data_IF_539849715305
#
_entry.id   IF_539849715305
#
_cell.length_a   1.000
_cell.length_b   1.000
_cell.length_c   1.000
_cell.angle_alpha   90.00
_cell.angle_beta   90.00
_cell.angle_gamma   90.00
#
_symmetry.space_group_name_H-M   'P 1'
#
loop_
_entity.id
_entity.type
_entity.pdbx_description
1 polymer ?
#
# COMPACT_ATOMS: atom_id res chain seq x y z
N UNK A 1 -0.54 28.40 -33.61
CA UNK A 1 -1.95 28.69 -34.23
C UNK A 1 -1.67 27.06 -35.08
N UNK A 2 -0.42 26.24 -35.44
CA UNK A 2 -0.31 24.81 -36.29
C UNK A 2 -0.53 23.77 -35.29
N UNK A 3 -0.38 23.89 -34.01
CA UNK A 3 -0.19 22.61 -33.33
C UNK A 3 -1.56 22.08 -32.98
N UNK A 4 -2.97 22.78 -32.80
CA UNK A 4 -4.10 22.71 -32.03
C UNK A 4 -4.23 22.40 -33.66
N UNK A 5 -4.68 22.27 -34.97
CA UNK A 5 -5.12 22.33 -36.04
C UNK A 5 -4.26 20.46 -36.51
N UNK A 6 -3.13 20.47 -36.12
CA UNK A 6 -2.65 19.25 -36.18
C UNK A 6 -3.10 18.17 -35.55
N UNK A 7 -3.26 18.81 -34.03
CA UNK A 7 -3.77 17.74 -33.16
C UNK A 7 -5.53 17.23 -33.78
N UNK A 8 -6.29 18.41 -34.02
CA UNK A 8 -7.97 17.81 -34.87
C UNK A 8 -7.60 16.96 -35.87
N UNK A 9 -6.73 17.58 -37.05
CA UNK A 9 -6.88 16.63 -38.27
C UNK A 9 -6.31 15.04 -38.02
N UNK A 10 -5.48 15.02 -36.77
CA UNK A 10 -4.90 14.05 -36.57
C UNK A 10 -6.05 13.01 -36.12
N UNK A 11 -6.54 13.47 -35.12
CA UNK A 11 -7.94 12.92 -34.33
C UNK A 11 -8.84 12.66 -35.29
N UNK A 12 -9.07 13.45 -36.10
CA UNK A 12 -10.46 12.89 -37.44
C UNK A 12 -9.73 12.04 -38.33
N UNK A 13 -8.71 11.38 -38.58
CA UNK A 13 -8.51 10.49 -39.43
C UNK A 13 -7.87 9.36 -38.72
N UNK A 14 -7.03 9.43 -37.41
CA UNK A 14 -7.15 8.19 -36.53
C UNK A 14 -8.78 7.80 -36.37
N UNK A 15 -9.74 8.20 -36.05
CA UNK A 15 -11.28 7.85 -35.38
C UNK A 15 -11.27 7.64 -36.38
N UNK A 16 -11.40 7.82 -37.90
CA UNK A 16 -12.62 7.55 -39.42
C UNK A 16 -11.11 6.26 -39.86
N UNK A 17 -10.25 5.95 -40.33
CA UNK A 17 -9.52 5.42 -40.25
C UNK A 17 -8.48 4.48 -40.13
N UNK A 18 -8.06 4.13 -38.97
CA UNK A 18 -7.21 3.28 -38.19
C UNK A 18 -7.87 2.56 -37.72
N UNK A 19 -7.89 1.19 -37.61
CA UNK A 19 -8.56 0.42 -36.52
C UNK A 19 -7.21 0.46 -35.10
N UNK A 20 -8.00 -0.09 -34.22
CA UNK A 20 -7.58 -0.20 -32.80
C UNK A 20 -6.85 -1.29 -33.11
N UNK A 21 -5.86 -1.52 -32.98
CA UNK A 21 -4.95 -2.65 -32.32
C UNK A 21 -4.51 -2.76 -31.10
N UNK A 22 -4.67 -4.21 -30.66
CA UNK A 22 -4.66 -4.47 -29.42
C UNK A 22 -3.13 -4.10 -28.84
N UNK A 23 -1.87 -4.41 -29.51
CA UNK A 23 -0.92 -3.62 -29.34
C UNK A 23 -0.10 -3.26 -30.10
N UNK A 24 0.73 -2.13 -29.93
CA UNK A 24 1.32 -1.12 -30.62
C UNK A 24 2.82 -1.76 -31.26
N UNK A 25 3.20 -2.58 -31.00
CA UNK A 25 3.95 -3.36 -32.30
C UNK A 25 3.04 -3.62 -33.29
N UNK A 26 1.99 -4.24 -32.93
CA UNK A 26 1.51 -4.83 -34.47
C UNK A 26 0.76 -3.48 -35.38
N UNK A 27 1.08 -2.38 -35.26
CA UNK A 27 1.03 -1.30 -36.56
C UNK A 27 2.20 -1.69 -37.29
N UNK A 28 3.69 -2.00 -37.01
CA UNK A 28 5.25 -2.42 -36.98
C UNK A 28 5.22 -3.44 -37.74
N UNK A 29 4.39 -4.60 -38.11
CA UNK A 29 4.16 -5.79 -38.25
C UNK A 29 4.29 -5.19 -40.34
N UNK A 30 4.93 -6.07 -40.70
CA UNK A 30 4.61 -6.27 -42.42
C UNK A 30 3.11 -6.33 -43.23
N UNK A 31 2.45 -6.85 -42.21
CA UNK A 31 0.79 -7.41 -43.08
C UNK A 31 -0.10 -6.01 -42.12
N UNK A 32 0.42 -5.01 -41.61
CA UNK A 32 -0.15 -3.94 -41.02
C UNK A 32 0.48 -2.39 -41.45
N UNK A 33 1.48 -2.59 -42.10
CA UNK A 33 2.43 -1.22 -42.01
C UNK A 33 2.02 -0.28 -42.83
N UNK A 34 0.85 -0.80 -43.97
CA UNK A 34 -0.11 -0.01 -44.86
C UNK A 34 -1.20 1.06 -44.01
N UNK A 35 -1.38 0.70 -42.48
CA UNK A 35 -2.31 1.56 -41.66
C UNK A 35 -1.49 2.89 -41.18
N UNK A 36 0.13 2.47 -41.24
CA UNK A 36 0.81 3.60 -40.49
C UNK A 36 1.21 4.24 -42.23
N UNK A 37 1.32 3.90 -43.08
CA UNK A 37 1.96 4.59 -44.33
C UNK A 37 0.72 5.63 -44.82
N UNK A 38 -0.63 4.74 -44.91
CA UNK A 38 -1.85 5.43 -45.37
C UNK A 38 -2.55 6.72 -44.21
N UNK A 39 -1.74 6.32 -43.14
CA UNK A 39 -2.11 7.41 -42.24
C UNK A 39 -1.36 8.56 -42.17
N UNK A 40 -0.12 8.63 -42.37
CA UNK A 40 1.06 9.70 -42.54
C UNK A 40 0.79 10.36 -44.20
N UNK A 41 0.20 9.38 -44.98
CA UNK A 41 -0.04 9.59 -46.71
C UNK A 41 -1.12 10.85 -46.43
N UNK A 42 -2.23 10.78 -45.72
CA UNK A 42 -3.42 11.22 -45.41
C UNK A 42 -3.23 12.87 -44.57
N UNK A 43 -2.12 12.54 -43.43
CA UNK A 43 -1.90 14.00 -42.90
C UNK A 43 -1.08 15.12 -43.67
N UNK A 44 -0.31 14.28 -44.58
CA UNK A 44 0.90 15.37 -45.72
C UNK A 44 0.47 15.74 -46.43
N UNK A 45 -0.83 15.09 -46.41
CA UNK A 45 -2.26 15.81 -47.97
C UNK A 45 -2.94 16.94 -46.93
N UNK A 46 -3.60 16.50 -45.94
CA UNK A 46 -4.32 17.95 -45.38
C UNK A 46 -3.35 18.87 -44.56
N UNK A 47 -2.12 18.74 -44.23
CA UNK A 47 -1.39 19.28 -43.52
C UNK A 47 0.42 19.80 -44.28
N UNK A 48 0.39 19.45 -45.49
CA UNK A 48 1.55 19.41 -45.87
C UNK A 48 2.91 19.26 -45.61
N UNK A 49 2.55 18.48 -44.53
CA UNK A 49 3.97 17.71 -44.63
C UNK A 49 4.76 17.09 -44.61
N UNK A 50 6.46 17.28 -45.03
CA UNK A 50 7.15 16.88 -45.15
C UNK A 50 7.14 15.42 -45.23
N UNK A 51 6.83 14.16 -45.34
CA UNK A 51 6.85 13.10 -45.13
C UNK A 51 8.26 12.25 -45.48
N UNK A 52 9.13 12.84 -45.87
CA UNK A 52 10.43 12.78 -45.85
C UNK A 52 11.74 12.87 -44.92
N UNK A 53 10.49 13.88 -44.09
CA UNK A 53 11.36 14.49 -43.03
C UNK A 53 11.16 13.49 -41.31
N UNK A 54 12.74 12.87 -40.96
CA UNK A 54 12.73 12.37 -39.74
C UNK A 54 11.57 12.89 -38.97
N UNK A 55 11.79 14.08 -38.66
CA UNK A 55 10.97 14.71 -37.27
C UNK A 55 9.60 14.56 -37.19
N UNK A 56 9.02 14.88 -38.11
CA UNK A 56 7.78 14.80 -38.93
C UNK A 56 7.24 13.24 -38.81
N UNK A 57 7.99 12.18 -39.42
CA UNK A 57 7.48 10.90 -39.36
C UNK A 57 7.59 10.68 -37.37
N UNK A 58 8.42 10.90 -36.70
CA UNK A 58 8.28 10.77 -35.48
C UNK A 58 7.44 11.37 -34.47
N UNK A 59 7.02 12.74 -35.17
CA UNK A 59 6.02 13.18 -34.09
C UNK A 59 4.26 12.81 -34.57
N UNK A 60 4.37 11.97 -35.82
CA UNK A 60 2.82 11.48 -36.72
C UNK A 60 2.88 10.40 -35.98
N UNK A 61 3.87 9.79 -35.88
CA UNK A 61 3.81 8.42 -34.75
C UNK A 61 3.64 8.41 -33.49
N UNK A 62 3.65 9.26 -33.09
CA UNK A 62 3.74 9.56 -31.37
C UNK A 62 2.16 9.94 -31.19
N UNK A 63 1.69 11.08 -32.13
CA UNK A 63 0.24 11.20 -32.14
C UNK A 63 -0.62 10.39 -32.41
N UNK A 64 -0.39 9.48 -33.26
CA UNK A 64 -0.96 7.92 -33.66
C UNK A 64 -1.14 7.43 -31.88
N UNK A 65 -0.29 7.07 -31.87
CA UNK A 65 0.03 6.02 -30.09
C UNK A 65 -0.57 6.75 -29.39
N UNK A 66 -0.29 8.15 -28.91
CA UNK A 66 -1.46 8.25 -28.22
C UNK A 66 -2.76 8.44 -28.97
N UNK A 67 -3.47 8.78 -29.67
CA UNK A 67 -4.89 8.98 -29.83
C UNK A 67 -5.15 7.04 -29.67
N UNK A 68 -3.78 6.04 -30.35
CA UNK A 68 -4.63 5.00 -30.09
C UNK A 68 -4.99 4.48 -28.23
N UNK A 69 -3.81 5.17 -27.90
CA UNK A 69 -3.75 4.93 -26.46
C UNK A 69 -5.35 4.93 -25.59
N UNK A 70 -5.30 6.65 -26.20
CA UNK A 70 -6.76 7.35 -25.47
C UNK A 70 -8.20 6.56 -25.84
N UNK A 71 -7.93 6.51 -27.06
CA UNK A 71 -9.45 5.62 -28.07
C UNK A 71 -9.32 3.90 -27.28
N UNK A 72 -7.90 3.06 -26.80
CA UNK A 72 -8.22 1.91 -26.02
C UNK A 72 -8.69 2.28 -24.83
N UNK A 73 -8.54 3.03 -24.21
CA UNK A 73 -8.85 4.09 -22.76
C UNK A 73 -9.97 4.05 -22.44
N UNK A 74 -10.80 4.94 -23.51
CA UNK A 74 -12.22 5.23 -23.54
C UNK A 74 -13.21 4.25 -23.73
N UNK A 75 -12.45 2.63 -25.55
CA UNK A 75 -13.09 1.85 -25.08
C UNK A 75 -13.69 0.80 -23.79
N UNK A 76 -12.18 0.41 -23.34
CA UNK A 76 -11.88 0.03 -21.85
C UNK A 76 -13.25 0.57 -20.57
N UNK A 77 -13.18 2.01 -20.87
CA UNK A 77 -14.38 3.20 -19.88
C UNK A 77 -15.58 2.32 -19.88
N UNK A 78 -15.48 2.29 -21.20
CA UNK A 78 -17.53 2.34 -21.91
C UNK A 78 -17.66 1.10 -21.31
N UNK A 79 -16.82 -0.05 -21.96
CA UNK A 79 -17.57 -1.27 -22.09
C UNK A 79 -16.89 -2.21 -20.76
N UNK A 80 -15.74 -2.34 -20.03
CA UNK A 80 -14.99 -2.81 -19.18
C UNK A 80 -15.08 -2.22 -18.15
N UNK A 81 -15.25 -1.13 -17.50
CA UNK A 81 -14.72 -0.44 -15.67
C UNK A 81 -15.95 -0.27 -15.82
N UNK A 82 -17.04 -0.32 -15.91
CA UNK A 82 -18.64 0.61 -15.29
C UNK A 82 -18.97 -0.25 -14.40
N UNK A 83 -18.67 -1.81 -13.76
CA UNK A 83 -19.06 -2.56 -13.04
C UNK A 83 -18.22 -2.62 -11.62
N UNK A 84 -16.58 -3.13 -11.93
CA UNK A 84 -15.30 -3.39 -11.62
C UNK A 84 -15.15 -1.78 -10.76
N UNK A 85 -14.50 -1.28 -11.67
CA UNK A 85 -14.27 -0.03 -10.97
C UNK A 85 -14.61 0.99 -9.77
N UNK A 86 -16.07 0.80 -10.08
CA UNK A 86 -17.17 1.64 -8.91
C UNK A 86 -17.45 0.58 -8.03
N UNK A 87 -17.08 -0.74 -7.61
CA UNK A 87 -17.11 -1.71 -6.70
C UNK A 87 -15.77 -1.43 -6.10
N UNK A 88 -14.70 -1.73 -6.87
CA UNK A 88 -13.52 -1.24 -6.35
C UNK A 88 -13.02 0.35 -5.46
N UNK A 89 -13.61 1.53 -5.82
CA UNK A 89 -13.78 3.12 -5.45
C UNK A 89 -14.48 2.68 -3.69
N UNK A 90 -15.62 1.79 -4.18
CA UNK A 90 -16.59 1.83 -2.83
C UNK A 90 -15.52 1.06 -1.41
N UNK A 91 -14.84 0.03 -2.09
CA UNK A 91 -14.61 -0.99 -1.68
C UNK A 91 -13.15 -0.04 -1.14
N UNK A 92 -12.63 0.75 -1.65
CA UNK A 92 -11.39 1.76 -1.20
C UNK A 92 -11.92 2.44 0.03
N UNK A 93 -13.22 3.16 -0.58
CA UNK A 93 -13.87 4.19 0.41
C UNK A 93 -13.96 3.19 2.20
N UNK A 94 -14.19 1.74 2.14
CA UNK A 94 -14.74 1.37 3.05
C UNK A 94 -13.09 1.25 3.77
N UNK A 95 -12.19 1.03 3.49
CA UNK A 95 -10.94 0.71 3.56
C UNK A 95 -10.53 1.73 5.37
N UNK A 96 -10.91 1.05 6.88
CA UNK A 96 -10.67 1.72 8.12
C UNK A 96 -9.18 2.31 7.86
N UNK A 97 -7.82 1.79 7.36
CA UNK A 97 -6.35 1.67 7.46
C UNK A 97 -5.78 1.41 6.25
N UNK A 98 -5.20 2.76 5.86
CA UNK A 98 -4.84 2.81 4.44
C UNK A 98 -3.41 2.16 4.91
N UNK A 99 -2.79 1.48 3.49
CA UNK A 99 -1.60 0.56 4.01
C UNK A 99 -0.55 1.75 3.80
N UNK A 100 0.73 1.89 4.05
CA UNK A 100 2.11 3.03 3.27
C UNK A 100 3.03 2.17 3.26
N UNK A 101 2.82 0.80 2.74
CA UNK A 101 4.16 -0.18 2.45
C UNK A 101 4.47 -0.68 0.98
N UNK A 102 3.78 0.45 0.40
CA UNK A 102 4.16 0.83 -1.04
C UNK A 102 3.50 -0.95 -1.82
N UNK A 103 4.35 -1.46 -3.24
CA UNK A 103 4.00 -2.38 -3.73
C UNK A 103 4.44 -3.80 -2.46
N UNK A 104 4.63 -3.51 -1.28
CA UNK A 104 5.30 -4.77 -0.52
C UNK A 104 4.10 -5.17 0.15
N UNK A 105 3.35 -6.49 0.04
CA UNK A 105 2.56 -7.06 1.26
C UNK A 105 3.09 -7.00 2.78
N UNK A 106 1.93 -7.35 3.44
CA UNK A 106 2.17 -6.97 5.10
C UNK A 106 3.12 -7.93 5.38
N UNK A 107 3.13 -9.39 4.80
CA UNK A 107 4.30 -10.33 5.70
C UNK A 107 5.77 -9.63 4.70
N UNK A 108 6.11 -9.50 3.43
CA UNK A 108 6.92 -8.67 2.77
C UNK A 108 7.56 -7.54 3.91
N UNK A 109 6.99 -6.67 4.09
CA UNK A 109 7.27 -5.78 4.76
C UNK A 109 7.55 -6.05 6.06
N UNK A 110 6.79 -6.86 6.60
CA UNK A 110 7.23 -7.16 8.25
C UNK A 110 8.52 -8.15 8.40
N UNK A 111 9.14 -8.82 7.41
CA UNK A 111 9.99 -9.26 7.29
C UNK A 111 11.23 -8.05 7.40
N UNK A 112 11.14 -7.01 6.05
CA UNK A 112 12.06 -5.78 6.41
C UNK A 112 12.11 -5.14 7.46
N UNK A 113 10.87 -5.23 7.70
CA UNK A 113 10.76 -4.41 9.25
C UNK A 113 11.63 -5.10 10.53
N UNK A 114 11.27 -6.21 10.73
CA UNK A 114 12.13 -7.21 11.32
C UNK A 114 13.26 -7.07 11.56
N UNK A 115 14.06 -7.15 10.13
CA UNK A 115 15.70 -7.21 10.34
C UNK A 115 16.25 -5.80 10.43
N UNK A 116 15.56 -4.58 10.62
CA UNK A 116 15.92 -3.87 11.51
C UNK A 116 16.09 -3.17 12.42
N UNK A 117 15.11 -4.01 13.34
CA UNK A 117 15.15 -4.05 14.85
C UNK A 117 16.60 -4.72 15.21
N UNK A 118 17.14 -4.05 16.58
CA UNK A 118 18.63 -4.53 16.90
C UNK A 118 18.31 -5.50 18.32
N UNK A 119 17.04 -5.52 18.71
CA UNK A 119 16.92 -5.83 20.16
C UNK A 119 15.59 -6.76 19.87
N UNK A 120 15.31 -7.64 19.56
CA UNK A 120 13.79 -8.43 20.27
C UNK A 120 12.62 -8.32 18.79
N UNK A 121 11.56 -9.14 18.62
CA UNK A 121 10.79 -8.92 17.75
C UNK A 121 9.84 -7.95 17.85
N UNK A 122 9.37 -7.15 17.13
CA UNK A 122 8.82 -5.97 16.79
C UNK A 122 7.72 -6.38 17.19
N UNK A 123 6.94 -5.70 18.22
CA UNK A 123 5.63 -5.21 18.55
C UNK A 123 4.58 -5.34 17.55
N UNK A 124 3.75 -6.11 17.88
CA UNK A 124 2.38 -5.49 16.66
C UNK A 124 1.82 -4.33 16.43
N UNK A 125 1.87 -3.67 17.87
CA UNK A 125 2.00 -1.85 18.02
C UNK A 125 3.29 -1.19 16.74
N UNK A 126 4.18 -1.96 17.39
CA UNK A 126 5.40 -1.31 16.44
C UNK A 126 5.35 -1.29 14.85
N UNK A 127 4.82 -2.74 14.26
CA UNK A 127 4.41 -3.18 12.95
C UNK A 127 3.31 -2.17 12.50
N UNK A 128 2.53 -1.97 13.25
CA UNK A 128 1.12 -1.00 12.60
C UNK A 128 1.85 0.20 13.00
N UNK A 129 2.38 0.69 13.44
CA UNK A 129 2.86 2.10 13.21
C UNK A 129 3.87 2.37 12.49
N UNK A 130 4.60 1.50 11.78
CA UNK A 130 5.57 1.03 10.65
C UNK A 130 4.74 1.06 9.36
N UNK A 131 3.84 0.37 9.59
CA UNK A 131 2.53 0.25 7.89
C UNK A 131 1.60 1.18 7.76
N UNK A 132 0.89 1.69 8.63
CA UNK A 132 0.46 3.15 8.67
C UNK A 132 1.00 4.55 8.60
N UNK A 133 2.25 4.57 8.67
CA UNK A 133 2.88 6.09 8.90
C UNK A 133 3.22 6.54 7.29
N UNK A 134 2.66 7.51 6.71
CA UNK A 134 3.35 7.81 5.50
C UNK A 134 4.00 9.09 5.96
N UNK A 135 4.22 10.06 4.28
CA UNK A 135 5.33 10.82 4.71
C UNK A 135 4.78 12.00 5.50
N UNK A 136 3.17 12.10 5.59
CA UNK A 136 2.32 12.88 6.16
C UNK A 136 2.37 12.72 7.93
N UNK A 137 2.94 11.57 8.34
CA UNK A 137 2.22 10.81 9.04
C UNK A 137 1.31 10.01 9.30
N UNK A 138 0.40 10.13 10.37
CA UNK A 138 -0.66 9.24 10.98
C UNK A 138 -1.79 9.59 10.34
N UNK A 139 -2.64 8.67 10.00
CA UNK A 139 -4.17 9.30 9.94
C UNK A 139 -5.19 9.44 10.97
N UNK A 140 -6.37 10.14 11.22
CA UNK A 140 -6.62 10.39 12.34
C UNK A 140 -7.20 9.58 12.92
N UNK A 141 -7.81 8.23 12.34
CA UNK A 141 -8.33 6.55 12.82
C UNK A 141 -7.00 6.15 13.21
N UNK A 142 -5.55 5.89 12.60
CA UNK A 142 -4.82 4.92 13.17
C UNK A 142 -4.12 5.91 14.43
N UNK A 143 -3.90 6.88 14.65
CA UNK A 143 -3.57 7.74 15.66
C UNK A 143 -4.49 7.14 17.01
N UNK A 144 -5.98 7.25 16.93
CA UNK A 144 -6.42 6.87 17.71
C UNK A 144 -6.46 5.17 18.30
N UNK A 145 -6.57 4.62 16.84
CA UNK A 145 -6.01 3.25 17.55
C UNK A 145 -4.95 2.79 18.06
N UNK A 146 -3.40 3.25 17.77
CA UNK A 146 -2.12 3.42 17.94
C UNK A 146 -2.13 3.80 19.65
N UNK A 147 -2.89 4.75 20.27
CA UNK A 147 -3.47 5.55 21.79
C UNK A 147 -4.39 4.64 22.59
N UNK A 148 -5.37 3.88 21.94
CA UNK A 148 -5.83 3.00 22.43
C UNK A 148 -5.18 1.29 22.61
N UNK A 149 -4.22 1.18 21.41
CA UNK A 149 -3.69 -0.26 21.87
C UNK A 149 -2.65 -0.30 22.84
N UNK A 150 -2.11 0.79 23.25
CA UNK A 150 -1.53 1.33 24.25
C UNK A 150 -1.56 1.27 25.60
N UNK A 151 -2.85 2.10 25.85
CA UNK A 151 -3.68 2.21 26.89
C UNK A 151 -3.76 0.60 27.18
N UNK A 152 -4.41 0.11 26.30
CA UNK A 152 -4.57 -1.30 26.68
C UNK A 152 -3.08 -2.19 27.26
N UNK A 153 -2.10 -2.12 26.84
CA UNK A 153 -1.19 -2.68 26.98
C UNK A 153 -0.92 -2.15 28.67
N UNK A 154 -0.94 -0.60 28.71
CA UNK A 154 -0.89 -0.32 29.95
C UNK A 154 -1.68 -0.63 30.93
N UNK A 155 -2.81 -0.73 31.03
CA UNK A 155 -3.83 -1.71 31.98
C UNK A 155 -3.07 -3.11 32.02
N UNK A 156 -2.97 -3.93 31.19
CA UNK A 156 -2.76 -5.53 31.56
C UNK A 156 -1.06 -5.57 32.23
N UNK A 157 -0.95 -4.54 32.05
CA UNK A 157 0.86 -4.26 32.95
C UNK A 157 0.25 -4.23 34.21
N UNK A 158 -0.99 -3.32 34.35
CA UNK A 158 -0.60 -2.68 35.57
C UNK A 158 -1.43 -4.16 36.56
N UNK A 159 -2.59 -4.56 35.88
CA UNK A 159 -3.26 -5.90 36.58
C UNK A 159 -1.85 -6.77 36.70
N UNK A 160 -1.14 -7.54 35.95
CA UNK A 160 -0.62 -8.14 36.29
C UNK A 160 0.58 -8.11 37.54
N UNK A 161 1.40 -6.84 37.60
CA UNK A 161 1.85 -6.13 38.22
C UNK A 161 1.61 -6.32 40.29
N UNK A 162 -0.09 -5.84 39.84
CA UNK A 162 -0.76 -6.36 41.16
C UNK A 162 -1.24 -7.84 41.51
N UNK A 163 -1.71 -8.37 40.73
CA UNK A 163 -1.19 -9.69 41.04
C UNK A 163 0.12 -10.26 41.75
N UNK A 164 1.07 -10.39 41.17
CA UNK A 164 2.47 -10.18 41.42
C UNK A 164 2.73 -9.79 42.96
N UNK A 165 2.36 -8.88 42.93
CA UNK A 165 2.39 -8.06 44.44
C UNK A 165 1.87 -8.56 45.53
N UNK A 166 0.28 -8.46 45.15
CA UNK A 166 -0.19 -9.76 46.19
C UNK A 166 -0.02 -11.20 46.78
N UNK A 167 0.32 -11.88 45.11
CA UNK A 167 1.28 -13.26 45.59
C UNK A 167 2.76 -13.17 46.61
N UNK A 168 3.22 -11.83 46.23
CA UNK A 168 4.82 -11.83 47.06
C UNK A 168 4.47 -11.24 48.45
N UNK A 169 3.15 -10.61 48.64
CA UNK A 169 2.71 -9.69 49.97
C UNK A 169 2.62 -11.45 50.62
N UNK A 170 1.46 -12.27 50.24
CA UNK A 170 1.06 -13.53 50.71
C UNK A 170 1.64 -14.70 51.05
N UNK A 171 3.33 -14.71 50.35
CA UNK A 171 4.38 -15.59 50.64
C UNK A 171 5.37 -14.78 51.64
N UNK A 172 5.08 -13.81 52.41
CA UNK A 172 6.08 -12.72 53.25
C UNK A 172 5.09 -12.93 54.44
N UNK A 173 3.75 -13.01 54.53
CA UNK A 173 2.81 -13.46 55.30
C UNK A 173 3.33 -15.27 55.86
N UNK A 174 2.92 -16.06 55.14
CA UNK A 174 3.40 -17.11 55.59
C UNK A 174 4.82 -17.54 56.16
N UNK A 175 6.12 -16.86 55.77
CA UNK A 175 7.18 -16.95 55.75
C UNK A 175 7.41 -16.29 57.54
N UNK A 176 6.96 -15.05 57.67
CA UNK A 176 6.59 -14.60 58.82
C UNK A 176 6.02 -15.61 60.04
N UNK A 177 5.00 -16.12 59.00
CA UNK A 177 4.56 -17.41 60.57
C UNK A 177 5.19 -18.37 60.21
N UNK A 178 6.08 -19.20 59.49
CA UNK A 178 6.70 -19.80 59.88
C UNK A 178 7.87 -19.55 60.89
N UNK A 179 8.49 -18.93 60.98
CA UNK A 179 9.60 -17.98 61.84
C UNK A 179 8.95 -18.11 63.38
N UNK A 180 8.18 -17.19 63.33
CA UNK A 180 6.95 -17.68 64.84
C UNK A 180 7.25 -18.87 65.11
N UNK A 181 6.52 -19.65 64.46
CA UNK A 181 6.96 -21.01 64.63
C UNK A 181 7.56 -21.90 65.19
N UNK A 182 8.79 -21.49 64.65
CA UNK A 182 9.98 -22.12 64.87
C UNK A 182 10.52 -21.63 65.83
N UNK A 183 10.51 -20.43 66.23
CA UNK A 183 10.72 -19.47 67.11
C UNK A 183 10.27 -20.19 68.86
N UNK A 184 9.26 -20.15 68.49
CA UNK A 184 8.28 -21.36 69.98
C UNK A 184 8.91 -22.52 69.81
N UNK A 185 8.92 -22.84 68.81
CA UNK A 185 9.77 -24.10 69.17
C UNK A 185 10.65 -24.54 69.89
N UNK A 186 11.54 -23.55 69.47
CA UNK A 186 13.14 -23.75 70.23
C UNK A 186 12.71 -23.40 71.55
N UNK A 187 12.18 -22.34 72.06
CA UNK A 187 11.87 -21.90 72.86
C UNK A 187 11.24 -22.95 74.30
N UNK A 188 10.44 -23.66 73.64
CA UNK A 188 9.35 -24.50 74.11
C UNK A 188 10.56 -25.89 74.51
N UNK A 189 11.47 -26.34 73.62
CA UNK A 189 13.02 -27.53 74.05
C UNK A 189 13.81 -26.49 74.76
N UNK A 190 14.15 -25.66 74.85
CA UNK A 190 15.04 -24.91 76.07
C UNK A 190 13.95 -25.20 77.71
N UNK A 191 13.44 -25.02 77.24
CA UNK A 191 12.34 -24.66 78.60
C UNK A 191 12.47 -26.65 79.62
N UNK A 192 12.42 -27.46 78.30
CA UNK A 192 12.47 -28.99 78.85
C UNK A 192 13.82 -29.83 79.41
N UNK A 193 14.56 -28.34 79.25
CA UNK A 193 16.23 -29.34 79.62
C UNK A 193 16.59 -28.93 80.56
N UNK A 194 16.06 -27.83 81.57
CA UNK A 194 16.21 -27.29 82.65
C UNK A 194 15.44 -28.37 83.94
#
# INVERSE_FOLDING_TARGET
MQAAKFASEVGIIVRGHIPILTHWKDYKTKDNEDHLKNYIGKLARQLDIDTTSEPAIVACTDMLKSQQRQGRYRLKKKFFNNERCTTNTSNQGQVKFPQCTGSQSYIAHAHVVRQKYVEGDPTPIDLFKNFHCSKNGYTAPAQVAIMGALRLTAETQETTLKSQTEELQALKRTTNQLHSLISNLLNFSTSQSQ
#
